data_IF_953248319154
#
_entry.id   IF_953248319154
#
_cell.length_a   1.000
_cell.length_b   1.000
_cell.length_c   1.000
_cell.angle_alpha   90.00
_cell.angle_beta   90.00
_cell.angle_gamma   90.00
#
_symmetry.space_group_name_H-M   'P 1'
#
loop_
_entity.id
_entity.type
_entity.pdbx_description
1 polymer ?
#
# COMPACT_ATOMS: atom_id res chain seq x y z
N UNK A 1 5.05 2.35 1.86
CA UNK A 1 6.17 2.23 0.86
C UNK A 1 6.86 0.45 1.02
N UNK A 2 6.80 0.45 -0.34
CA UNK A 2 7.15 -0.93 -0.82
C UNK A 2 8.24 -0.99 -2.02
N UNK A 3 8.75 -2.21 -2.14
CA UNK A 3 9.29 -2.02 -3.70
C UNK A 3 9.00 -2.59 -4.72
N UNK A 4 9.04 -2.19 -6.01
CA UNK A 4 8.18 -2.85 -7.10
C UNK A 4 9.25 -3.80 -7.42
N UNK A 5 8.82 -5.50 -7.96
CA UNK A 5 9.14 -6.61 -8.76
C UNK A 5 8.36 -6.55 -9.97
N UNK A 6 8.61 -7.77 -10.76
CA UNK A 6 8.18 -8.52 -11.71
C UNK A 6 7.29 -9.32 -11.70
N UNK A 7 6.09 -9.36 -11.64
CA UNK A 7 4.86 -10.44 -10.91
C UNK A 7 5.11 -11.59 -11.53
N UNK A 8 5.76 -11.53 -12.84
CA UNK A 8 5.47 -13.44 -13.62
C UNK A 8 7.26 -13.59 -13.57
N UNK A 9 8.31 -13.12 -12.66
CA UNK A 9 9.48 -13.87 -12.74
C UNK A 9 9.65 -14.02 -11.35
N UNK A 10 9.38 -15.15 -10.39
CA UNK A 10 9.85 -16.28 -10.09
C UNK A 10 11.19 -15.49 -8.93
N UNK A 11 12.33 -14.68 -9.64
CA UNK A 11 13.36 -15.04 -9.33
C UNK A 11 13.38 -13.06 -8.82
N UNK A 12 12.85 -12.20 -9.90
CA UNK A 12 12.50 -10.57 -8.95
C UNK A 12 11.55 -10.68 -8.07
N UNK A 13 10.91 -11.67 -7.57
CA UNK A 13 9.92 -11.97 -6.04
C UNK A 13 11.11 -12.01 -5.17
N UNK A 14 12.05 -13.34 -5.36
CA UNK A 14 12.78 -14.07 -4.69
C UNK A 14 13.74 -12.72 -4.50
N UNK A 15 14.21 -12.34 -5.23
CA UNK A 15 15.68 -10.86 -4.76
C UNK A 15 14.66 -9.95 -4.09
N UNK A 16 13.63 -9.37 -4.30
CA UNK A 16 12.68 -8.41 -3.52
C UNK A 16 12.62 -8.59 -2.39
N UNK A 17 11.76 -10.05 -2.03
CA UNK A 17 12.35 -10.47 -0.43
C UNK A 17 13.37 -10.70 0.52
N UNK A 18 14.42 -11.44 -0.67
CA UNK A 18 15.70 -11.41 0.17
C UNK A 18 16.64 -9.91 0.56
N UNK A 19 16.12 -8.70 -0.49
CA UNK A 19 17.05 -7.44 -0.50
C UNK A 19 15.85 -6.82 0.64
N UNK A 20 15.06 -6.95 1.20
CA UNK A 20 14.10 -6.22 2.01
C UNK A 20 14.53 -7.08 3.43
N UNK A 21 14.70 -8.15 3.73
CA UNK A 21 15.25 -9.15 4.85
C UNK A 21 16.85 -8.50 4.70
N UNK A 22 17.82 -8.81 3.88
CA UNK A 22 18.90 -8.40 4.04
C UNK A 22 19.31 -6.65 4.36
N UNK A 23 18.55 -6.01 3.74
CA UNK A 23 19.34 -4.61 3.89
C UNK A 23 18.39 -4.12 4.82
N UNK A 24 19.08 -3.47 6.00
CA UNK A 24 18.50 -2.76 7.46
C UNK A 24 18.09 -1.80 7.08
N UNK A 25 19.20 -1.04 6.03
CA UNK A 25 18.56 0.40 6.24
C UNK A 25 17.12 0.55 5.35
N UNK A 26 17.26 -0.17 4.08
CA UNK A 26 15.92 -0.36 3.04
C UNK A 26 15.06 -0.06 3.91
N UNK A 27 14.75 -1.06 4.76
CA UNK A 27 14.19 -1.99 6.03
C UNK A 27 13.44 -0.83 6.55
N UNK A 28 14.39 -0.16 7.23
CA UNK A 28 13.83 1.37 8.30
C UNK A 28 12.96 2.11 7.44
N UNK A 29 13.68 2.43 6.02
CA UNK A 29 13.45 3.65 5.13
C UNK A 29 12.12 3.26 4.79
N UNK A 30 11.58 1.84 4.29
CA UNK A 30 10.57 1.56 4.13
C UNK A 30 9.19 1.18 5.02
N UNK A 31 9.67 1.00 6.16
CA UNK A 31 9.18 0.89 7.27
C UNK A 31 8.51 2.38 7.90
N UNK A 32 9.24 3.42 7.87
CA UNK A 32 9.21 4.70 8.43
C UNK A 32 8.08 5.37 6.91
N UNK A 33 8.42 5.17 5.73
CA UNK A 33 7.52 5.57 4.64
C UNK A 33 6.22 5.02 4.35
N UNK A 34 6.39 3.58 5.39
CA UNK A 34 4.83 3.15 5.11
C UNK A 34 3.81 3.52 6.26
N UNK A 35 4.49 4.48 7.84
CA UNK A 35 3.64 4.48 8.63
C UNK A 35 3.17 6.41 7.77
N UNK A 36 3.90 6.85 7.47
CA UNK A 36 3.74 7.76 7.04
C UNK A 36 2.79 7.91 5.28
N UNK A 37 2.36 6.75 5.21
CA UNK A 37 1.49 6.93 3.51
C UNK A 37 0.46 6.21 4.39
N UNK A 38 0.39 5.52 5.36
CA UNK A 38 -1.05 5.11 6.24
C UNK A 38 -1.79 6.03 6.34
N UNK A 39 -1.23 7.24 7.06
CA UNK A 39 -2.13 8.76 7.53
C UNK A 39 -2.85 9.16 6.56
N UNK A 40 -2.75 8.73 5.33
CA UNK A 40 -3.05 9.56 4.28
C UNK A 40 -4.72 8.37 3.89
N UNK A 41 -4.87 7.45 4.14
CA UNK A 41 -6.10 6.55 4.43
C UNK A 41 -6.67 6.47 6.18
N UNK A 42 -8.39 6.43 5.85
CA UNK A 42 -8.99 6.05 7.05
C UNK A 42 -10.60 5.13 6.70
N UNK A 43 -10.94 4.44 7.35
CA UNK A 43 -11.97 3.88 7.38
C UNK A 43 -12.93 4.85 7.11
N UNK A 44 -12.65 6.01 8.10
CA UNK A 44 -13.81 7.08 8.13
C UNK A 44 -14.25 7.48 7.07
N UNK A 45 -13.11 8.09 5.82
CA UNK A 45 -13.23 8.27 4.91
C UNK A 45 -13.98 7.70 3.54
N UNK A 46 -13.19 6.29 3.55
CA UNK A 46 -13.35 5.70 2.53
C UNK A 46 -14.98 5.36 2.70
N UNK A 47 -15.64 5.13 4.33
CA UNK A 47 -17.13 4.84 4.44
C UNK A 47 -17.92 6.22 3.97
N UNK A 48 -17.84 7.56 4.36
CA UNK A 48 -17.89 8.59 3.44
C UNK A 48 -18.25 8.45 2.46
N UNK A 49 -17.47 8.30 1.39
CA UNK A 49 -17.03 8.66 -0.29
C UNK A 49 -18.35 7.47 -0.53
N UNK A 50 -18.20 6.05 0.27
CA UNK A 50 -18.78 5.44 -0.37
C UNK A 50 -20.35 5.74 -0.22
N UNK A 51 -20.81 5.80 1.18
CA UNK A 51 -22.06 6.76 1.23
C UNK A 51 -22.57 7.48 0.24
N UNK A 52 -21.60 8.80 -0.21
CA UNK A 52 -22.14 9.63 -1.09
C UNK A 52 -22.69 9.04 -2.52
N UNK A 53 -21.62 7.48 -2.96
CA UNK A 53 -22.24 7.47 -3.92
C UNK A 53 -22.97 6.78 -3.78
N UNK A 54 -23.59 5.44 -3.12
CA UNK A 54 -24.76 5.17 -3.17
C UNK A 54 -25.88 6.58 -2.65
N UNK A 55 -25.95 7.48 -2.11
CA UNK A 55 -26.84 8.53 -2.12
C UNK A 55 -26.93 8.72 -3.96
N UNK A 56 -25.63 9.33 -4.73
CA UNK A 56 -25.68 9.64 -5.88
C UNK A 56 -26.52 8.66 -6.77
N UNK A 57 -26.54 7.10 -6.60
CA UNK A 57 -27.40 6.46 -7.50
C UNK A 57 -28.78 6.17 -7.37
N UNK A 58 -29.14 6.21 -5.52
CA UNK A 58 -30.20 6.17 -5.61
C UNK A 58 -31.71 7.36 -5.33
N UNK A 59 -30.95 8.57 -5.65
CA UNK A 59 -31.68 9.74 -5.78
C UNK A 59 -32.20 10.29 -7.05
N UNK A 60 -31.07 9.43 -8.21
CA UNK A 60 -31.95 9.34 -10.11
C UNK A 60 -32.86 8.35 -9.66
#
# INVERSE_FOLDING_TARGET
AGIYIEPEDHESIADGIWRVLNDEDLAHQLRQKGLQQSTKFSWQRTARIALDVYQQVLER
#
